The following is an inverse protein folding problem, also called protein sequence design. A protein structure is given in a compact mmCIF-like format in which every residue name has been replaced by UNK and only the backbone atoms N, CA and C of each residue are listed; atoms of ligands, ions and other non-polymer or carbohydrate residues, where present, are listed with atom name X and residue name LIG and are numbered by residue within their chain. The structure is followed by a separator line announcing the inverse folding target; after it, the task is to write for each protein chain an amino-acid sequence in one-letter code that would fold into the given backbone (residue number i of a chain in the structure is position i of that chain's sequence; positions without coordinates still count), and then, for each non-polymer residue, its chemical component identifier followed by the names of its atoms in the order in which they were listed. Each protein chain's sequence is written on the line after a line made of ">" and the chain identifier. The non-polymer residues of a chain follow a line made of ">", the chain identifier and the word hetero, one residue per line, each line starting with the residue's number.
data_IF_608841278144
#
_entry.id   IF_608841278144
#
_cell.length_a   1.000
_cell.length_b   1.000
_cell.length_c   1.000
_cell.angle_alpha   90.00
_cell.angle_beta   90.00
_cell.angle_gamma   90.00
#
_symmetry.space_group_name_H-M   'P 1'
#
loop_
_entity.id
_entity.type
_entity.pdbx_description
1 polymer ?
#
# COMPACT_ATOMS: atom_id res chain seq x y z
N UNK A 1 -6.44 -13.22 19.51
CA UNK A 1 -5.94 -13.03 17.73
C UNK A 1 -6.36 -13.30 16.92
N UNK A 2 -6.34 -12.51 15.67
CA UNK A 2 -6.76 -12.77 14.03
C UNK A 2 -6.59 -13.65 13.94
N UNK A 3 -7.65 -14.36 13.37
CA UNK A 3 -7.28 -15.63 12.47
C UNK A 3 -7.86 -15.88 11.08
N UNK A 4 -7.04 -15.96 10.20
CA UNK A 4 -7.36 -15.83 8.70
C UNK A 4 -7.41 -17.77 8.24
N UNK A 5 -7.09 -18.12 8.55
CA UNK A 5 -7.00 -19.62 8.17
C UNK A 5 -8.39 -19.86 7.32
N UNK A 6 -7.76 -20.49 6.32
CA UNK A 6 -8.66 -20.81 4.84
C UNK A 6 -8.52 -19.57 4.02
N UNK A 7 -7.83 -18.27 4.50
CA UNK A 7 -7.75 -16.99 3.70
C UNK A 7 -6.65 -17.28 2.92
N UNK A 8 -7.17 -16.60 1.10
CA UNK A 8 -6.32 -15.95 0.64
C UNK A 8 -5.72 -14.55 0.62
N UNK A 9 -4.72 -14.05 0.85
CA UNK A 9 -4.34 -12.41 1.10
C UNK A 9 -3.68 -12.11 -0.21
N UNK A 10 -3.97 -11.15 -1.24
CA UNK A 10 -2.85 -10.61 -2.20
C UNK A 10 -2.19 -9.19 -1.72
N UNK A 11 -0.87 -9.14 -2.07
CA UNK A 11 -0.58 -7.96 -1.15
C UNK A 11 0.59 -7.38 -2.15
N UNK A 12 0.30 -5.99 -2.37
CA UNK A 12 1.27 -5.24 -3.41
C UNK A 12 2.59 -4.74 -2.49
N UNK A 13 3.27 -4.32 -3.55
CA UNK A 13 5.04 -3.70 -2.29
C UNK A 13 5.29 -4.53 -1.32
N UNK A 14 5.37 -5.76 -1.02
CA UNK A 14 5.71 -7.03 -0.44
C UNK A 14 6.96 -7.12 0.24
N UNK A 15 8.01 -6.23 -0.65
CA UNK A 15 9.14 -6.82 -0.23
C UNK A 15 9.84 -6.17 0.70
N UNK A 16 9.34 -4.96 1.60
CA UNK A 16 10.01 -4.23 2.32
C UNK A 16 8.77 -3.06 3.43
N UNK A 17 9.05 -3.07 4.51
CA UNK A 17 8.18 -1.89 4.80
C UNK A 17 6.91 -2.36 5.36
N UNK A 18 5.69 -1.12 4.94
CA UNK A 18 4.49 -1.80 5.55
C UNK A 18 3.93 -3.38 5.09
N UNK A 19 4.24 -3.16 3.62
CA UNK A 19 4.01 -4.61 2.77
C UNK A 19 4.50 -5.28 3.56
N UNK A 20 5.83 -5.72 3.54
CA UNK A 20 6.31 -7.31 4.51
C UNK A 20 5.79 -7.28 5.99
N UNK A 21 6.00 -6.74 6.13
CA UNK A 21 5.49 -6.80 7.71
C UNK A 21 3.98 -7.07 7.81
N UNK A 22 3.10 -6.90 6.99
CA UNK A 22 1.85 -7.29 6.68
C UNK A 22 1.58 -8.78 5.82
N UNK A 23 2.57 -9.29 5.06
CA UNK A 23 2.67 -9.81 4.57
C UNK A 23 3.18 -11.67 5.77
N UNK A 24 4.31 -10.83 6.63
CA UNK A 24 4.60 -11.70 7.50
C UNK A 24 3.17 -11.63 8.81
N UNK A 25 2.91 -10.81 8.99
CA UNK A 25 1.73 -10.86 9.84
C UNK A 25 -0.10 -11.80 9.72
N UNK A 26 0.32 -11.47 8.17
CA UNK A 26 -1.38 -12.20 7.31
C UNK A 26 -0.95 -13.88 7.29
N UNK A 27 0.63 -14.15 7.06
CA UNK A 27 1.03 -15.80 7.32
C UNK A 27 1.21 -16.24 8.71
N UNK A 28 1.63 -15.29 9.83
CA UNK A 28 1.38 -15.50 11.41
C UNK A 28 0.06 -15.30 11.77
N UNK A 29 -0.88 -15.05 11.14
CA UNK A 29 -2.37 -15.29 11.20
C UNK A 29 -3.02 -16.42 10.51
N UNK A 30 -2.46 -17.23 9.94
CA UNK A 30 -3.25 -18.12 9.08
C UNK A 30 -3.33 -18.32 7.38
N UNK A 31 -2.95 -17.27 7.18
CA UNK A 31 -3.43 -16.73 6.08
C UNK A 31 -2.82 -17.74 4.99
N UNK A 32 -3.38 -17.87 3.51
CA UNK A 32 -2.66 -17.99 2.59
C UNK A 32 -1.72 -17.37 2.06
N UNK A 33 -0.99 -16.51 1.58
CA UNK A 33 -0.55 -15.30 1.02
C UNK A 33 0.10 -15.48 0.05
N UNK A 34 -0.06 -14.33 -1.24
CA UNK A 34 0.60 -14.13 -2.75
C UNK A 34 1.18 -12.63 -2.41
N UNK A 35 2.75 -12.48 -2.30
CA UNK A 35 3.14 -10.96 -2.15
C UNK A 35 3.49 -10.74 -3.29
N UNK A 36 3.23 -9.62 -3.46
CA UNK A 36 3.95 -9.37 -4.94
C UNK A 36 4.87 -7.81 -4.47
N UNK A 37 5.84 -7.58 -5.25
CA UNK A 37 6.71 -6.47 -5.66
C UNK A 37 7.12 -5.89 -6.89
N UNK A 38 7.77 -5.14 -7.21
CA UNK A 38 8.21 -5.05 -8.48
C UNK A 38 10.25 -5.30 -8.52
N UNK A 39 10.41 -5.37 -7.06
CA UNK A 39 11.88 -5.36 -6.62
C UNK A 39 12.07 -6.83 -6.55
N UNK A 40 12.35 -7.70 -7.34
CA UNK A 40 12.96 -9.08 -7.15
C UNK A 40 14.05 -9.41 -6.13
N UNK A 41 14.56 -8.76 -5.48
CA UNK A 41 15.37 -9.03 -4.94
C UNK A 41 14.90 -8.65 -3.31
N UNK A 42 14.66 -7.98 -2.93
CA UNK A 42 13.36 -7.88 -1.56
C UNK A 42 12.38 -8.73 -1.58
N UNK A 43 11.98 -9.34 -2.91
CA UNK A 43 11.06 -10.71 -2.95
C UNK A 43 11.31 -11.24 -2.76
N UNK A 44 12.55 -12.09 -3.06
CA UNK A 44 13.35 -13.40 -2.80
C UNK A 44 13.49 -13.33 -1.03
N UNK A 45 13.06 -12.36 -0.31
CA UNK A 45 13.74 -12.71 0.88
C UNK A 45 12.83 -13.03 1.92
N UNK A 46 11.61 -12.99 0.89
CA UNK A 46 9.79 -13.68 1.77
C UNK A 46 9.43 -15.08 0.78
N UNK A 47 10.70 -15.77 0.18
CA UNK A 47 10.36 -17.06 -0.45
C UNK A 47 9.70 -18.02 0.67
N UNK A 48 10.70 -18.17 1.83
CA UNK A 48 10.41 -19.37 2.77
C UNK A 48 9.64 -18.69 4.07
N UNK A 49 8.94 -17.84 3.50
CA UNK A 49 8.05 -16.57 5.04
C UNK A 49 6.62 -16.66 4.22
N UNK A 50 5.89 -16.86 2.79
CA UNK A 50 4.88 -16.43 2.02
C UNK A 50 4.81 -17.76 1.47
N UNK A 51 3.90 -18.07 1.19
CA UNK A 51 3.21 -18.94 0.21
C UNK A 51 3.82 -18.85 -1.55
N UNK A 52 3.09 -18.03 -2.00
CA UNK A 52 3.72 -17.73 -3.42
C UNK A 52 4.16 -16.21 -3.55
N UNK A 53 4.88 -16.07 -4.29
CA UNK A 53 5.65 -14.59 -4.90
C UNK A 53 5.67 -14.24 -5.71
N UNK A 54 5.23 -13.18 -6.87
CA UNK A 54 5.65 -13.07 -8.03
C UNK A 54 5.85 -11.35 -8.11
N UNK A 55 6.83 -11.24 -9.31
CA UNK A 55 6.89 -10.01 -9.98
C UNK A 55 5.77 -8.90 -10.60
N UNK A 56 5.44 -8.12 -9.80
CA UNK A 56 4.50 -7.22 -10.53
C UNK A 56 4.78 -5.74 -10.24
N UNK A 57 4.59 -5.04 -11.76
CA UNK A 57 4.49 -3.51 -12.04
C UNK A 57 3.21 -3.30 -11.75
N UNK A 58 2.48 -2.91 -10.61
CA UNK A 58 1.55 -2.47 -10.57
C UNK A 58 0.76 -1.64 -11.81
N UNK A 59 2.13 -0.65 -12.15
CA UNK A 59 1.48 0.58 -13.26
C UNK A 59 1.19 -0.64 -14.19
N UNK A 60 1.26 -1.39 -14.74
CA UNK A 60 0.95 -2.27 -15.46
C UNK A 60 -0.02 -2.64 -15.76
N UNK A 61 -1.23 -2.51 -16.19
CA UNK A 61 -2.53 -3.16 -16.31
C UNK A 61 -2.40 -4.42 -16.91
N UNK A 62 -1.85 -4.60 -18.13
CA UNK A 62 -1.68 -6.02 -18.68
C UNK A 62 -1.19 -7.35 -17.56
N UNK A 63 0.19 -6.84 -16.84
CA UNK A 63 0.26 -7.81 -15.78
C UNK A 63 -0.16 -7.80 -14.38
N UNK A 64 -1.08 -6.73 -13.93
CA UNK A 64 -2.66 -7.40 -13.02
C UNK A 64 -3.21 -8.19 -13.80
N UNK A 65 -3.69 -7.79 -15.05
CA UNK A 65 -4.55 -9.13 -15.59
C UNK A 65 -4.28 -10.26 -15.76
N UNK A 66 -2.74 -10.50 -16.03
CA UNK A 66 -2.22 -12.02 -16.28
C UNK A 66 -2.30 -11.98 -14.86
N UNK A 67 -1.72 -11.62 -13.92
CA UNK A 67 -1.49 -12.19 -12.36
C UNK A 67 -2.90 -12.18 -12.02
N UNK A 68 -3.70 -11.30 -11.77
CA UNK A 68 -5.39 -12.13 -11.49
C UNK A 68 -5.91 -13.23 -11.96
N UNK A 69 -5.23 -13.57 -13.17
CA UNK A 69 -6.18 -14.79 -13.69
C UNK A 69 -5.26 -16.42 -13.41
N UNK A 70 -3.88 -15.84 -13.06
CA UNK A 70 -3.06 -16.99 -12.79
C UNK A 70 -2.98 -17.04 -11.08
N UNK A 71 -3.37 -16.33 -10.35
CA UNK A 71 -3.31 -16.99 -9.26
C UNK A 71 -4.83 -17.19 -8.47
N UNK A 72 -5.09 -18.28 -7.25
CA UNK A 72 -5.82 -18.30 -6.60
C UNK A 72 -7.07 -16.81 -6.31
N UNK A 73 -8.21 -17.46 -6.38
CA UNK A 73 -9.13 -16.24 -5.92
C UNK A 73 -9.30 -15.42 -4.56
N UNK A 74 -8.47 -14.11 -4.50
CA UNK A 74 -8.09 -13.82 -2.47
C UNK A 74 -9.11 -13.50 -2.26
N UNK A 75 -9.18 -13.50 -1.16
CA UNK A 75 -10.58 -13.26 0.10
C UNK A 75 -10.39 -11.84 0.03
N UNK A 76 -8.65 -11.25 0.45
CA UNK A 76 -8.26 -10.01 0.93
C UNK A 76 -6.86 -9.48 -0.02
N UNK A 77 -7.47 -7.90 -0.40
CA UNK A 77 -6.75 -7.24 -1.06
C UNK A 77 -5.83 -6.72 -0.39
N UNK A 78 -4.70 -6.40 -0.04
CA UNK A 78 -3.35 -5.06 0.22
C UNK A 78 -2.70 -4.31 -0.52
N UNK A 79 -3.21 -3.14 -0.91
CA UNK A 79 -2.79 -2.14 -1.54
C UNK A 79 -1.90 -1.45 -1.18
N UNK A 80 -0.74 -1.31 -1.13
CA UNK A 80 0.50 -0.69 -0.70
C UNK A 80 1.12 0.39 -1.15
N UNK A 81 1.46 -0.70 -2.73
CA UNK A 81 2.28 0.37 -3.71
C UNK A 81 2.36 1.58 -3.63
N UNK A 82 3.30 2.53 -3.53
CA UNK A 82 3.24 3.99 -3.52
C UNK A 82 4.21 4.63 -3.37
N UNK A 83 4.71 5.77 -3.74
CA UNK A 83 5.49 6.91 -3.39
C UNK A 83 5.41 8.34 -3.00
N UNK A 84 6.40 8.44 -2.32
CA UNK A 84 6.04 10.19 -1.72
C UNK A 84 6.94 11.34 -2.65
N UNK A 85 6.48 11.68 -3.31
CA UNK A 85 7.00 12.90 -3.91
C UNK A 85 7.13 14.17 -2.85
N UNK A 86 7.99 14.46 -3.41
CA UNK A 86 8.48 16.01 -2.66
C UNK A 86 8.62 17.67 -3.29
N UNK A 87 7.75 17.81 -3.18
CA UNK A 87 7.71 19.25 -3.55
C UNK A 87 6.30 20.09 -3.36
N UNK A 88 6.53 21.63 -3.70
CA UNK A 88 5.25 22.77 -3.64
C UNK A 88 4.21 22.51 -4.79
N UNK A 89 3.78 23.06 -5.10
CA UNK A 89 2.62 23.28 -6.29
C UNK A 89 4.02 23.72 -7.84
N UNK A 90 4.09 25.03 -7.31
CA UNK A 90 5.41 25.81 -8.53
C UNK A 90 6.62 24.56 -8.30
N UNK A 91 6.68 23.38 -7.87
CA UNK A 91 8.12 22.92 -7.81
C UNK A 91 7.79 21.84 -9.00
N UNK A 92 6.45 21.65 -8.60
CA UNK A 92 5.75 19.92 -9.50
C UNK A 92 5.84 19.93 -10.77
N UNK A 93 5.87 18.91 -11.72
CA UNK A 93 5.79 18.96 -13.07
C UNK A 93 4.73 17.74 -13.06
N UNK A 94 4.48 18.02 -14.36
CA UNK A 94 3.35 16.95 -15.11
C UNK A 94 3.88 15.39 -14.65
N UNK A 95 5.14 15.37 -15.30
CA UNK A 95 5.24 14.12 -15.14
C UNK A 95 5.61 13.76 -13.74
N UNK A 96 6.04 14.36 -12.91
CA UNK A 96 5.96 13.88 -11.29
C UNK A 96 4.36 13.75 -11.01
N UNK A 97 3.64 14.50 -11.66
CA UNK A 97 1.72 14.75 -11.28
C UNK A 97 1.37 13.24 -11.77
N UNK A 98 1.83 12.78 -12.98
CA UNK A 98 1.54 11.47 -13.89
C UNK A 98 2.27 10.24 -13.10
N UNK A 99 3.74 9.97 -12.72
CA UNK A 99 4.09 9.11 -12.09
C UNK A 99 3.46 8.82 -10.67
N UNK A 100 2.95 9.53 -9.71
CA UNK A 100 2.73 9.80 -8.74
C UNK A 100 1.10 9.45 -8.39
N UNK A 101 -0.07 9.58 -9.52
CA UNK A 101 -1.57 9.44 -9.79
C UNK A 101 -1.24 7.76 -10.12
N UNK A 102 -0.17 7.66 -11.02
CA UNK A 102 0.04 6.06 -12.02
C UNK A 102 0.29 5.10 -10.56
N UNK A 103 1.37 5.46 -9.98
CA UNK A 103 1.37 4.71 -8.74
C UNK A 103 0.59 4.39 -7.56
N UNK A 104 0.63 5.86 -7.45
CA UNK A 104 0.00 5.62 -5.50
C UNK A 104 -1.78 5.95 -5.81
N UNK A 105 -2.45 6.29 -7.15
CA UNK A 105 -4.16 5.42 -6.72
C UNK A 105 -4.57 5.14 -7.77
N UNK A 106 -4.28 5.24 -9.17
CA UNK A 106 -4.36 4.29 -10.82
C UNK A 106 -3.75 2.96 -10.43
N UNK A 107 -2.88 2.29 -9.92
CA UNK A 107 -2.77 1.04 -9.79
C UNK A 107 -3.64 0.51 -8.81
N UNK A 108 -4.12 1.11 -7.74
CA UNK A 108 -5.44 0.90 -6.88
C UNK A 108 -6.28 0.43 -7.54
N UNK A 109 -7.46 1.29 -8.10
CA UNK A 109 -7.68 1.47 -8.94
C UNK A 109 -7.67 0.29 -9.96
N UNK A 110 -6.67 -0.36 -10.55
CA UNK A 110 -6.35 -1.38 -11.87
C UNK A 110 -6.87 -2.75 -10.74
N UNK A 111 -5.88 -2.78 -10.04
CA UNK A 111 -6.40 -4.20 -8.63
C UNK A 111 -7.64 -3.81 -8.11
N UNK A 112 -8.01 -3.10 -8.25
CA UNK A 112 -9.54 -3.37 -7.57
C UNK A 112 -10.43 -3.37 -8.49
N UNK A 113 -10.52 -2.89 -9.40
CA UNK A 113 -11.14 -3.34 -10.54
C UNK A 113 -11.23 -5.23 -11.33
N UNK A 114 -9.74 -5.42 -11.27
CA UNK A 114 -9.63 -6.84 -11.85
C UNK A 114 -10.10 -7.72 -10.25
N UNK A 115 -9.78 -7.22 -9.25
CA UNK A 115 -9.96 -8.28 -8.11
C UNK A 115 -11.49 -8.39 -8.05
N UNK A 116 -12.63 -7.34 -8.00
CA UNK A 116 -14.02 -7.36 -7.86
C UNK A 116 -14.55 -8.30 -8.29
N UNK A 117 -14.65 -8.68 -9.53
CA UNK A 117 -15.61 -9.37 -10.15
C UNK A 117 -14.98 -10.76 -9.83
N UNK A 118 -14.07 -11.46 -9.32
CA UNK A 118 -13.36 -12.60 -8.65
C UNK A 118 -13.80 -12.60 -6.94
N UNK A 119 -13.52 -11.66 -6.44
CA UNK A 119 -14.31 -11.39 -4.77
C UNK A 119 -15.83 -11.65 -5.12
N UNK A 120 -17.16 -10.93 -5.87
CA UNK A 120 -17.96 -11.04 -5.51
C UNK A 120 -18.29 -12.13 -6.22
N UNK A 121 -18.13 -13.04 -7.01
CA UNK A 121 -18.40 -14.31 -7.88
C UNK A 121 -18.23 -15.35 -6.21
N UNK A 122 -17.17 -15.22 -5.37
CA UNK A 122 -16.62 -15.95 -3.94
C UNK A 122 -18.07 -15.75 -3.42
N UNK A 123 -18.64 -14.68 -3.17
CA UNK A 123 -19.61 -14.35 -2.43
C UNK A 123 -18.88 -12.76 -1.26
N UNK A 124 -18.63 -12.73 -1.36
CA UNK A 124 -17.44 -10.86 -1.03
C UNK A 124 -15.98 -11.24 -0.91
N UNK A 125 -15.23 -9.77 0.03
CA UNK A 125 -13.91 -9.90 -0.38
C UNK A 125 -13.76 -8.83 1.00
N UNK A 126 -12.39 -8.17 1.39
CA UNK A 126 -11.77 -7.33 1.83
C UNK A 126 -10.75 -6.60 1.47
N UNK A 127 -10.73 -5.31 1.19
CA UNK A 127 -10.07 -4.45 0.59
C UNK A 127 -9.42 -3.88 1.13
N UNK A 128 -8.21 -3.83 1.65
CA UNK A 128 -7.32 -2.49 2.12
C UNK A 128 -6.13 -1.23 1.58
N UNK A 129 -6.37 -0.59 1.24
CA UNK A 129 -5.87 0.75 0.49
C UNK A 129 -4.75 1.61 1.54
N UNK A 130 -3.64 1.35 1.69
CA UNK A 130 -2.83 2.28 2.37
C UNK A 130 -2.82 3.69 1.72
N UNK A 131 -3.68 5.03 2.06
CA UNK A 131 -3.31 5.97 2.19
C UNK A 131 -2.32 6.62 3.12
N UNK A 132 -2.78 8.08 3.75
CA UNK A 132 -1.81 8.89 4.04
C UNK A 132 -2.63 9.66 5.34
N UNK A 133 -1.56 10.07 6.66
CA UNK A 133 -3.02 11.27 7.05
C UNK A 133 -2.67 12.25 6.66
N UNK A 134 -1.91 12.69 5.44
CA UNK A 134 -1.86 14.15 4.58
C UNK A 134 -2.86 13.77 3.76
N UNK A 135 -3.49 12.91 3.37
CA UNK A 135 -4.62 13.07 2.71
C UNK A 135 -6.13 13.18 3.66
N UNK A 136 -6.15 12.49 4.67
CA UNK A 136 -7.04 12.58 5.53
C UNK A 136 -7.58 13.69 6.64
N UNK A 137 -6.46 13.85 7.45
CA UNK A 137 -6.71 14.97 8.43
C UNK A 137 -5.38 15.85 8.25
N UNK A 138 -4.58 16.07 7.71
CA UNK A 138 -4.37 17.16 7.49
C UNK A 138 -3.04 17.56 6.01
N UNK A 139 -2.30 18.49 5.69
CA UNK A 139 -1.71 19.25 5.01
C UNK A 139 -0.53 19.03 5.71
N UNK A 140 0.71 18.55 5.38
CA UNK A 140 2.31 18.70 5.37
C UNK A 140 2.66 19.17 3.80
N UNK A 141 3.82 20.37 4.36
CA UNK A 141 4.79 21.07 3.63
C UNK A 141 5.38 20.00 2.82
N UNK A 142 5.72 20.70 1.68
CA UNK A 142 6.61 20.21 1.05
C UNK A 142 5.86 18.49 0.37
N UNK A 143 4.17 18.31 -0.02
CA UNK A 143 3.84 17.10 -0.17
C UNK A 143 2.60 17.15 -0.97
N UNK A 144 2.34 18.16 -1.98
CA UNK A 144 1.20 18.77 -2.90
C UNK A 144 1.04 17.36 -3.88
N UNK A 145 1.44 17.03 -4.33
CA UNK A 145 1.42 15.89 -5.27
C UNK A 145 0.99 14.52 -4.81
N UNK A 146 1.67 14.22 -3.55
CA UNK A 146 1.62 13.05 -2.45
C UNK A 146 0.27 13.17 -1.91
N UNK A 147 0.04 14.28 -1.30
CA UNK A 147 -1.17 14.90 -0.68
C UNK A 147 -2.65 14.46 -1.44
N UNK A 148 -2.43 14.91 -2.79
CA UNK A 148 -3.65 14.87 -4.16
C UNK A 148 -3.53 13.48 -3.93
N UNK A 149 -2.39 12.49 -4.59
CA UNK A 149 -2.61 11.42 -4.59
C UNK A 149 -3.21 10.35 -3.62
N UNK A 150 -2.64 10.35 -3.17
CA UNK A 150 -3.00 9.90 -1.10
C UNK A 150 -4.73 10.69 -1.10
N UNK A 151 -5.62 11.58 -1.08
CA UNK A 151 -6.40 11.91 -1.57
C UNK A 151 -7.30 11.34 -1.77
N UNK A 152 -6.85 10.79 -3.31
CA UNK A 152 -7.59 10.04 -4.67
C UNK A 152 -8.07 9.01 -4.08
N UNK A 153 -7.07 7.83 -3.32
CA UNK A 153 -7.31 6.79 -2.77
C UNK A 153 -8.38 6.64 -1.84
N UNK A 154 -8.73 7.57 -1.03
CA UNK A 154 -9.79 7.79 0.04
C UNK A 154 -11.59 7.26 -0.60
N UNK A 155 -10.88 8.65 -1.51
CA UNK A 155 -12.09 8.48 -2.81
C UNK A 155 -12.68 7.02 -3.07
N UNK A 156 -11.59 6.30 -3.70
CA UNK A 156 -11.77 5.26 -4.15
C UNK A 156 -12.24 4.42 -3.05
N UNK A 157 -11.78 4.64 -2.47
CA UNK A 157 -12.11 3.51 -0.98
C UNK A 157 -13.70 3.82 -0.50
N UNK A 158 -14.30 4.97 -0.12
CA UNK A 158 -15.15 5.11 -0.24
C UNK A 158 -16.68 4.65 -0.96
N UNK A 159 -16.18 4.89 -2.40
CA UNK A 159 -16.99 4.98 -3.84
C UNK A 159 -16.82 3.24 -3.72
N UNK A 160 -15.85 2.54 -3.67
CA UNK A 160 -16.12 1.02 -3.76
C UNK A 160 -16.94 0.37 -2.64
N UNK A 161 -16.98 0.81 -1.28
CA UNK A 161 -17.81 0.47 -0.58
C UNK A 161 -18.95 0.82 -0.24
N UNK A 162 -19.05 1.95 -0.82
CA UNK A 162 -20.69 2.38 -1.19
C UNK A 162 -21.33 1.51 -2.56
N UNK A 163 -20.97 1.25 -3.47
CA UNK A 163 -21.25 0.30 -4.58
C UNK A 163 -21.52 -1.23 -4.13
N UNK A 164 -20.41 -1.59 -3.27
CA UNK A 164 -20.11 -3.04 -3.39
C UNK A 164 -20.72 -3.87 -2.30
N UNK A 165 -20.81 -2.92 -0.90
CA UNK A 165 -21.47 -3.35 0.51
C UNK A 165 -22.24 -4.94 0.27
N UNK A 166 -22.97 -4.40 -0.46
CA UNK A 166 -24.63 -5.22 -0.77
C UNK A 166 -23.87 -7.02 -1.73
N UNK A 167 -22.66 -6.80 -1.81
CA UNK A 167 -22.01 -8.01 -2.36
C UNK A 167 -20.96 -8.54 -1.63
N UNK A 168 -21.01 -8.11 -0.67
CA UNK A 168 -20.72 -8.97 0.88
C UNK A 168 -18.64 -7.96 0.82
N UNK A 169 -18.51 -7.08 0.01
CA UNK A 169 -17.17 -6.14 -0.18
C UNK A 169 -17.43 -5.08 0.58
N UNK A 170 -15.58 -4.95 1.42
CA UNK A 170 -15.82 -4.54 2.28
C UNK A 170 -13.85 -4.06 1.85
N UNK A 171 -14.42 -2.25 1.48
CA UNK A 171 -13.17 -1.66 1.39
C UNK A 171 -12.54 -0.45 2.28
N UNK A 172 -11.80 -0.45 2.82
CA UNK A 172 -11.32 0.16 3.72
C UNK A 172 -9.42 1.06 3.90
N UNK A 173 -9.51 2.23 4.28
CA UNK A 173 -8.02 2.82 3.87
C UNK A 173 -7.62 2.77 5.46
N UNK A 174 -6.45 2.59 5.76
CA UNK A 174 -5.36 2.74 6.81
C UNK A 174 -4.19 3.92 6.34
N UNK A 175 -4.66 4.81 6.95
CA UNK A 175 -3.87 6.08 6.48
C UNK A 175 -2.67 6.67 7.99
N UNK A 176 -2.02 6.12 7.46
CA UNK A 176 -0.16 6.31 8.08
C UNK A 176 0.40 7.26 8.80
N UNK A 177 0.94 7.58 9.55
CA UNK A 177 1.96 8.86 9.74
C UNK A 177 3.17 8.55 8.90
N UNK A 178 3.86 8.84 9.65
CA UNK A 178 5.92 8.39 9.67
C UNK A 178 6.02 7.26 10.34
N UNK A 179 6.72 6.44 9.20
CA UNK A 179 6.61 5.03 9.26
C UNK A 179 7.65 4.88 9.11
N UNK A 180 9.08 3.95 10.52
CA UNK A 180 9.96 3.77 9.90
C UNK A 180 10.05 2.58 8.52
N UNK A 181 10.99 2.80 7.85
CA UNK A 181 11.22 1.93 6.46
C UNK A 181 12.29 2.19 5.55
N UNK A 182 12.88 1.29 4.98
CA UNK A 182 13.78 1.48 3.91
C UNK A 182 14.06 2.91 3.10
N UNK A 183 12.76 2.69 2.77
CA UNK A 183 11.86 4.12 1.72
C UNK A 183 12.38 5.50 2.75
N UNK A 184 11.90 5.54 3.91
CA UNK A 184 11.84 6.79 4.81
C UNK A 184 13.44 7.13 4.81
N UNK A 185 14.59 5.84 5.34
CA UNK A 185 15.79 6.16 5.73
C UNK A 185 16.72 6.54 4.08
N UNK A 186 16.18 5.70 2.97
CA UNK A 186 16.88 6.58 1.81
C UNK A 186 16.36 8.10 1.54
N UNK A 187 15.16 8.56 1.88
CA UNK A 187 15.26 10.05 2.15
C UNK A 187 15.54 10.78 2.76
N UNK A 188 15.84 10.19 4.21
CA UNK A 188 16.16 11.28 5.49
C UNK A 188 17.90 11.71 4.89
N UNK A 189 18.71 10.01 3.97
CA UNK A 189 19.89 10.18 3.59
C UNK A 189 20.31 11.30 2.44
N UNK A 190 18.98 10.88 1.50
CA UNK A 190 18.75 12.46 0.77
C UNK A 190 19.08 13.62 0.25
N UNK A 191 18.61 13.95 1.98
CA UNK A 191 18.75 15.06 2.34
C UNK A 191 19.90 16.01 2.89
N UNK A 192 20.74 14.54 3.12
CA UNK A 192 22.12 15.44 3.14
C UNK A 192 22.57 15.14 4.67
N UNK A 193 22.59 16.16 5.19
CA UNK A 193 22.31 16.22 6.96
C UNK A 193 21.40 15.25 7.34
N UNK A 194 21.82 13.99 7.41
CA UNK A 194 20.53 12.53 7.89
C UNK A 194 20.23 13.44 9.24
N UNK A 195 21.28 13.27 10.44
CA UNK A 195 20.59 13.07 12.18
C UNK A 195 19.71 14.65 11.71
N UNK A 196 19.75 15.87 11.29
CA UNK A 196 19.11 17.12 11.16
C UNK A 196 18.02 16.57 10.85
N UNK A 197 17.93 15.70 9.29
CA UNK A 197 16.77 15.45 8.52
C UNK A 197 15.95 14.30 9.97
N UNK A 198 16.49 13.74 10.34
CA UNK A 198 16.02 12.53 11.22
C UNK A 198 14.66 13.57 11.96
N UNK A 199 15.92 14.19 13.33
CA UNK A 199 15.24 15.08 14.11
C UNK A 199 13.87 15.90 13.61
N UNK A 200 13.87 16.85 12.60
CA UNK A 200 12.85 17.14 12.20
C UNK A 200 11.77 16.21 11.46
N UNK A 201 12.20 15.41 11.18
CA UNK A 201 10.55 14.81 11.04
C UNK A 201 10.40 13.91 12.40
N UNK A 202 10.87 13.40 12.86
CA UNK A 202 10.13 13.08 14.31
C UNK A 202 9.94 13.95 15.09
N UNK A 203 10.09 15.48 15.41
CA UNK A 203 9.34 16.37 15.85
C UNK A 203 7.88 17.09 14.79
N UNK A 204 8.19 16.31 14.15
CA UNK A 204 6.20 16.63 13.55
C UNK A 204 5.76 15.33 13.97
N UNK A 205 6.08 14.04 14.42
CA UNK A 205 5.37 13.15 15.53
C UNK A 205 4.65 13.26 16.83
N UNK A 206 3.48 13.45 16.95
CA UNK A 206 3.21 13.80 18.83
C UNK A 206 3.84 12.79 19.28
N UNK A 207 4.07 11.19 18.84
CA UNK A 207 4.51 10.60 19.40
C UNK A 207 6.02 10.29 20.21
N UNK A 208 6.93 11.27 19.48
CA UNK A 208 8.18 11.62 19.76
C UNK A 208 9.12 10.39 19.25
N UNK A 209 8.63 9.77 18.07
CA UNK A 209 9.08 8.51 17.31
C UNK A 209 8.20 7.97 16.24
N UNK A 210 9.07 7.91 15.05
CA UNK A 210 8.12 6.82 14.06
C UNK A 210 7.61 5.56 14.26
N UNK A 211 6.37 5.74 13.66
CA UNK A 211 5.41 4.13 13.99
C UNK A 211 6.22 3.39 12.97
N UNK A 212 6.44 1.46 13.41
CA UNK A 212 6.75 0.83 12.96
C UNK A 212 6.02 0.20 11.79
N UNK A 213 6.60 -0.46 11.04
CA UNK A 213 5.67 -1.12 10.32
C UNK A 213 4.65 -1.96 10.37
N UNK A 214 4.99 -3.24 11.48
CA UNK A 214 4.45 -4.11 12.37
C UNK A 214 2.79 -3.51 13.26
N UNK A 215 3.45 -1.73 13.57
CA UNK A 215 2.39 -1.30 14.32
C UNK A 215 0.43 -1.03 12.82
N UNK A 216 1.55 -0.75 11.91
CA UNK A 216 -0.10 -0.89 10.83
C UNK A 216 -0.18 -2.05 10.11
N UNK A 217 0.53 -3.49 10.43
CA UNK A 217 0.37 -4.36 10.02
C UNK A 217 -0.84 -4.80 11.09
N UNK A 218 -0.88 -4.56 12.25
CA UNK A 218 -1.63 -5.51 13.65
C UNK A 218 -2.79 -4.68 13.60
N UNK A 219 -3.28 -3.57 12.91
CA UNK A 219 -4.79 -2.76 12.05
C UNK A 219 -5.63 -3.45 11.12
#
# INVERSE_FOLDING_TARGET
>A
MINLDGKTALLTASGQGIGKATAEAFVEAGAYVIATDINQESLSLLKDVVNETHILDVTNYNEIKKLIRSIQAPDILFNCAGIVHNGTILESTDDDWDLAFNLNSKSMYHMIKEILPVMINKGGGSIINIASVSSSTKGIPNRFIYTASKAAVLGITKSVAADYINHGIRCNAICPGTIQSPSLEQRLSDMGDYESARKQFVARQPMARFGKAKEVANL
#
